data_IF_776343224898
#
_entry.id   IF_776343224898
#
_cell.length_a   1.000
_cell.length_b   1.000
_cell.length_c   1.000
_cell.angle_alpha   90.00
_cell.angle_beta   90.00
_cell.angle_gamma   90.00
#
_symmetry.space_group_name_H-M   'P 1'
#
loop_
_entity.id
_entity.type
_entity.pdbx_description
1 polymer ?
#
# COMPACT_ATOMS: atom_id res chain seq x y z
N UNK A 1 -13.44 17.62 3.45
CA UNK A 1 -13.42 16.70 4.79
C UNK A 1 -14.97 15.73 5.29
N UNK A 2 -15.45 15.66 3.78
CA UNK A 2 -16.55 14.35 4.62
C UNK A 2 -16.08 12.78 4.21
N UNK A 3 -15.57 12.40 4.98
CA UNK A 3 -15.16 10.90 4.65
C UNK A 3 -16.65 10.30 4.64
N UNK A 4 -16.72 9.52 3.16
CA UNK A 4 -18.28 9.41 3.23
C UNK A 4 -18.05 7.43 3.58
N UNK A 5 -18.49 6.42 4.25
CA UNK A 5 -18.70 5.67 4.75
C UNK A 5 -19.89 4.93 3.87
N UNK A 6 -19.33 4.42 2.72
CA UNK A 6 -19.92 3.31 2.13
C UNK A 6 -20.06 2.45 2.59
N UNK A 7 -21.19 2.38 3.46
CA UNK A 7 -21.89 0.77 3.60
C UNK A 7 -22.54 0.08 2.39
N UNK A 8 -21.91 -0.66 1.98
CA UNK A 8 -22.24 -1.46 0.45
C UNK A 8 -23.97 -2.33 1.03
N UNK A 9 -24.94 -1.21 0.27
CA UNK A 9 -26.33 -2.47 0.92
C UNK A 9 -26.33 -3.19 -0.24
N UNK A 10 -26.51 -4.16 0.43
CA UNK A 10 -26.91 -5.76 -0.30
C UNK A 10 -28.12 -6.16 -1.12
N UNK A 11 -28.54 -5.96 -2.30
CA UNK A 11 -29.54 -6.56 -3.35
C UNK A 11 -29.67 -8.08 -3.09
N UNK A 12 -30.15 -8.46 -3.21
CA UNK A 12 -30.43 -10.35 -3.25
C UNK A 12 -30.14 -10.97 -4.19
N UNK A 13 -30.41 -10.17 -5.43
CA UNK A 13 -30.96 -10.57 -6.89
C UNK A 13 -29.36 -10.80 -7.61
N UNK A 14 -28.43 -9.94 -7.45
CA UNK A 14 -26.91 -9.27 -8.35
C UNK A 14 -25.64 -10.36 -7.66
N UNK A 15 -25.78 -11.64 -7.77
CA UNK A 15 -24.54 -12.06 -6.96
C UNK A 15 -23.36 -12.51 -7.92
N UNK A 16 -23.41 -12.15 -9.34
CA UNK A 16 -22.33 -11.88 -10.78
C UNK A 16 -21.72 -10.78 -10.95
N UNK A 17 -22.45 -9.49 -10.21
CA UNK A 17 -22.03 -8.28 -10.86
C UNK A 17 -20.87 -7.41 -9.55
N UNK A 18 -21.43 -7.94 -8.55
CA UNK A 18 -21.42 -7.10 -7.17
C UNK A 18 -19.60 -6.81 -6.78
N UNK A 19 -18.99 -7.98 -7.54
CA UNK A 19 -17.24 -8.04 -6.93
C UNK A 19 -16.95 -6.64 -8.35
N UNK A 20 -17.31 -6.40 -9.10
CA UNK A 20 -16.87 -5.61 -10.17
C UNK A 20 -17.99 -4.30 -10.04
N UNK A 21 -19.32 -3.96 -9.48
CA UNK A 21 -19.34 -2.90 -9.19
C UNK A 21 -18.73 -2.00 -7.71
N UNK A 22 -18.52 -2.92 -7.22
CA UNK A 22 -17.83 -2.39 -6.01
C UNK A 22 -16.23 -1.85 -6.05
N UNK A 23 -15.60 -2.32 -7.21
CA UNK A 23 -13.95 -2.07 -7.52
C UNK A 23 -13.99 -0.72 -7.93
N UNK A 24 -14.98 -0.35 -8.35
CA UNK A 24 -14.68 1.57 -8.62
C UNK A 24 -15.91 2.28 -8.59
N UNK A 25 -16.99 2.02 -7.60
CA UNK A 25 -17.91 2.61 -7.23
C UNK A 25 -17.30 3.98 -6.08
N UNK A 26 -15.93 4.02 -5.80
CA UNK A 26 -15.64 4.80 -5.13
C UNK A 26 -14.45 5.99 -5.74
N UNK A 27 -14.41 5.41 -7.27
CA UNK A 27 -13.51 5.93 -8.02
C UNK A 27 -11.97 5.63 -7.92
N UNK A 28 -11.84 4.83 -6.93
CA UNK A 28 -10.42 4.40 -6.93
C UNK A 28 -9.67 3.79 -7.55
N UNK A 29 -10.34 2.64 -8.33
CA UNK A 29 -9.42 1.79 -9.27
C UNK A 29 -8.75 2.60 -10.61
N UNK A 30 -10.17 3.85 -10.76
CA UNK A 30 -10.01 4.70 -11.86
C UNK A 30 -8.46 5.77 -11.38
N UNK A 31 -8.88 6.21 -10.36
CA UNK A 31 -7.88 7.30 -9.71
C UNK A 31 -6.46 6.84 -9.60
N UNK A 32 -6.24 5.39 -9.53
CA UNK A 32 -4.98 4.42 -8.96
C UNK A 32 -4.58 4.10 -10.61
N UNK A 33 -5.88 3.89 -11.51
CA UNK A 33 -4.62 3.84 -12.77
C UNK A 33 -4.21 5.27 -13.57
N UNK A 34 -5.02 5.77 -13.43
CA UNK A 34 -4.65 7.79 -14.12
C UNK A 34 -3.48 8.21 -13.09
N UNK A 35 -2.85 7.48 -12.07
CA UNK A 35 -1.45 8.03 -11.37
C UNK A 35 -0.92 7.10 -11.17
N UNK A 36 -1.33 5.76 -12.22
CA UNK A 36 -0.26 5.14 -12.95
C UNK A 36 0.15 5.54 -14.01
N UNK A 37 1.49 7.32 -13.67
CA UNK A 37 1.95 7.19 -15.22
C UNK A 37 3.40 6.88 -15.34
N UNK A 38 3.60 6.07 -16.52
CA UNK A 38 5.44 5.86 -16.40
C UNK A 38 5.94 7.14 -17.04
N UNK A 39 6.17 7.76 -16.09
CA UNK A 39 6.85 9.48 -16.52
C UNK A 39 8.16 8.72 -17.33
N UNK A 40 9.28 7.89 -16.53
CA UNK A 40 10.66 7.73 -17.01
C UNK A 40 10.18 6.47 -18.42
N UNK A 41 9.15 5.63 -18.11
CA UNK A 41 9.00 4.83 -19.15
C UNK A 41 8.33 5.26 -20.57
N UNK A 42 7.44 6.24 -20.54
CA UNK A 42 6.83 6.46 -21.94
C UNK A 42 8.50 8.07 -22.48
N UNK A 43 9.63 8.17 -21.60
CA UNK A 43 9.91 8.78 -21.73
C UNK A 43 11.31 8.12 -22.31
N UNK A 44 11.33 6.93 -21.61
CA UNK A 44 12.55 6.12 -22.37
C UNK A 44 12.20 5.38 -23.18
N UNK A 45 11.18 5.46 -23.81
CA UNK A 45 10.60 4.58 -25.30
C UNK A 45 10.90 5.59 -25.96
N UNK A 46 10.07 6.61 -25.66
CA UNK A 46 10.91 7.54 -27.37
C UNK A 46 11.81 8.18 -27.30
N UNK A 47 12.53 7.89 -26.35
CA UNK A 47 14.26 7.95 -26.78
C UNK A 47 14.66 7.21 -26.93
N UNK A 48 14.46 5.90 -26.44
CA UNK A 48 14.95 4.34 -27.49
C UNK A 48 14.94 4.67 -28.44
N UNK A 49 13.43 4.62 -29.17
CA UNK A 49 13.06 4.55 -30.39
C UNK A 49 13.58 5.40 -31.24
N UNK A 50 13.89 6.95 -31.06
CA UNK A 50 14.27 7.75 -31.82
C UNK A 50 15.89 6.87 -31.74
N UNK A 51 16.68 6.98 -31.47
CA UNK A 51 18.11 6.44 -30.65
C UNK A 51 18.16 5.26 -31.84
N UNK A 52 17.38 4.45 -31.96
CA UNK A 52 17.10 2.95 -32.62
C UNK A 52 18.08 2.22 -31.71
N UNK A 53 17.61 2.30 -30.29
CA UNK A 53 17.82 1.33 -29.17
C UNK A 53 17.53 0.59 -28.99
N UNK A 54 17.80 -0.81 -28.57
CA UNK A 54 16.51 -1.82 -27.80
C UNK A 54 16.83 -1.79 -26.81
N UNK A 55 15.90 -2.36 -25.90
CA UNK A 55 15.61 -2.32 -24.25
C UNK A 55 16.91 -3.49 -23.77
N UNK A 56 17.16 -4.68 -24.84
CA UNK A 56 18.04 -5.15 -24.80
C UNK A 56 19.59 -5.24 -24.51
N UNK A 57 20.01 -4.10 -25.39
CA UNK A 57 21.16 -3.49 -25.66
C UNK A 57 20.99 -2.75 -24.34
N UNK A 58 20.47 -1.76 -23.70
CA UNK A 58 20.62 -1.18 -22.67
C UNK A 58 20.49 -2.13 -21.36
N UNK A 59 19.84 -3.23 -21.35
CA UNK A 59 19.93 -4.38 -20.39
C UNK A 59 21.09 -4.99 -20.10
N UNK A 60 21.77 -4.75 -21.18
CA UNK A 60 23.42 -5.17 -21.10
C UNK A 60 24.45 -4.62 -20.43
N UNK A 61 24.27 -3.21 -20.39
CA UNK A 61 24.65 -2.57 -19.53
C UNK A 61 24.83 -2.98 -17.75
N UNK A 62 23.48 -3.59 -17.21
CA UNK A 62 23.27 -3.73 -16.30
C UNK A 62 23.16 -5.27 -15.87
N UNK A 63 24.11 -6.15 -15.85
CA UNK A 63 23.89 -7.38 -15.94
C UNK A 63 23.79 -7.91 -14.62
N UNK A 64 23.28 -9.07 -14.47
CA UNK A 64 22.30 -9.51 -13.16
C UNK A 64 23.33 -10.33 -12.40
N UNK A 65 23.25 -10.22 -11.00
CA UNK A 65 23.94 -11.10 -10.50
C UNK A 65 24.63 -12.21 -10.45
N UNK A 66 22.72 -12.98 -11.09
CA UNK A 66 23.01 -14.39 -11.51
C UNK A 66 23.09 -14.92 -12.71
N UNK A 67 23.66 -14.07 -13.54
CA UNK A 67 23.66 -14.69 -14.86
C UNK A 67 22.56 -13.98 -15.35
N UNK A 68 22.71 -13.75 -17.35
CA UNK A 68 21.67 -12.99 -17.96
C UNK A 68 21.24 -11.96 -17.78
N UNK A 69 20.47 -11.10 -18.33
CA UNK A 69 20.14 -10.46 -18.70
C UNK A 69 19.42 -9.65 -17.49
N UNK A 70 19.56 -8.29 -17.18
CA UNK A 70 18.14 -8.11 -16.21
C UNK A 70 17.47 -7.36 -16.55
N UNK A 71 15.92 -7.48 -15.84
CA UNK A 71 14.85 -7.02 -15.70
C UNK A 71 14.26 -5.83 -15.35
N UNK A 72 15.42 -4.92 -14.69
CA UNK A 72 15.50 -3.34 -14.25
C UNK A 72 14.86 -2.40 -15.64
N UNK A 73 15.52 -3.12 -16.36
CA UNK A 73 14.97 -1.88 -17.76
C UNK A 73 13.38 -1.74 -18.25
N UNK A 74 12.85 -3.20 -18.52
CA UNK A 74 11.58 -3.51 -17.91
C UNK A 74 10.86 -2.79 -16.73
N UNK A 75 11.36 -2.88 -15.95
CA UNK A 75 10.47 -2.13 -14.70
C UNK A 75 10.58 -1.23 -14.95
N UNK A 76 11.60 -0.06 -15.38
CA UNK A 76 11.65 1.33 -15.83
C UNK A 76 10.28 1.33 -16.80
N UNK A 77 10.37 0.81 -17.79
CA UNK A 77 9.45 1.09 -18.87
C UNK A 77 8.03 0.88 -18.47
N UNK A 78 7.57 -0.20 -17.94
CA UNK A 78 6.63 -0.48 -17.01
C UNK A 78 6.06 0.75 -15.86
N UNK A 79 6.86 1.53 -15.46
CA UNK A 79 6.57 2.44 -14.52
C UNK A 79 6.48 1.68 -13.25
N UNK A 80 7.01 0.37 -13.27
CA UNK A 80 7.04 -0.29 -11.42
C UNK A 80 7.97 0.30 -10.79
N UNK A 81 9.45 1.11 -10.98
CA UNK A 81 9.99 2.13 -10.68
C UNK A 81 11.15 2.64 -11.64
N UNK A 82 11.95 3.70 -11.47
CA UNK A 82 12.43 5.05 -11.85
C UNK A 82 14.60 4.40 -11.66
N UNK A 83 14.94 4.35 -12.91
CA UNK A 83 16.33 4.48 -12.72
C UNK A 83 16.94 5.27 -11.82
N UNK A 84 18.60 4.40 -11.48
CA UNK A 84 19.11 5.35 -10.20
C UNK A 84 20.00 6.83 -11.27
N UNK A 85 20.47 7.75 -10.68
CA UNK A 85 21.24 8.89 -11.37
C UNK A 85 22.57 8.28 -12.43
N UNK A 86 23.16 7.26 -12.17
CA UNK A 86 24.48 6.99 -12.28
C UNK A 86 23.66 5.70 -13.67
N UNK A 87 22.63 5.32 -13.47
CA UNK A 87 22.05 4.29 -14.65
C UNK A 87 21.17 4.88 -15.86
N UNK A 88 21.17 6.48 -15.23
CA UNK A 88 20.36 7.42 -16.03
C UNK A 88 21.48 7.65 -16.99
N UNK A 89 22.38 8.02 -16.54
CA UNK A 89 24.08 8.56 -17.23
C UNK A 89 24.41 7.29 -17.97
N UNK A 90 24.49 6.26 -17.67
CA UNK A 90 24.94 4.96 -18.33
C UNK A 90 24.30 4.63 -19.46
N UNK A 91 23.06 4.85 -19.71
CA UNK A 91 22.38 5.20 -20.60
C UNK A 91 22.82 6.22 -21.60
N UNK A 92 22.70 7.53 -20.70
CA UNK A 92 23.04 8.68 -21.61
C UNK A 92 24.48 8.58 -22.51
N UNK A 93 24.92 7.67 -21.77
CA UNK A 93 26.46 7.25 -22.40
C UNK A 93 26.42 6.77 -23.57
N UNK A 94 25.54 5.49 -23.27
CA UNK A 94 25.06 4.81 -24.40
C UNK A 94 24.69 5.22 -25.70
N UNK A 95 23.58 5.75 -25.47
CA UNK A 95 22.54 6.57 -26.96
C UNK A 95 23.77 7.69 -27.15
N UNK A 96 24.05 8.29 -27.09
CA UNK A 96 24.86 9.17 -27.27
C UNK A 96 26.06 9.16 -27.97
N UNK A 97 26.55 7.57 -27.95
CA UNK A 97 28.27 7.03 -28.36
C UNK A 97 28.51 8.14 -29.99
N UNK A 98 27.62 8.07 -30.19
CA UNK A 98 28.09 8.19 -32.11
C UNK A 98 27.79 10.20 -31.86
N UNK A 99 27.60 10.74 -30.68
CA UNK A 99 27.95 12.19 -30.87
C UNK A 99 26.36 13.06 -31.17
N UNK A 100 25.59 12.13 -31.10
CA UNK A 100 24.12 12.90 -31.04
C UNK A 100 23.73 13.15 -29.30
N UNK A 101 22.15 13.84 -29.83
CA UNK A 101 21.80 14.05 -28.34
C UNK A 101 20.55 13.73 -27.71
N UNK A 102 20.30 12.64 -26.98
CA UNK A 102 19.48 12.10 -26.74
C UNK A 102 19.76 11.73 -25.30
N UNK A 103 17.94 11.31 -24.22
CA UNK A 103 18.09 11.52 -22.83
C UNK A 103 18.40 13.28 -22.57
N UNK A 104 17.91 14.21 -23.03
CA UNK A 104 18.04 15.95 -22.66
C UNK A 104 17.61 16.46 -22.06
N UNK A 105 16.26 16.05 -21.25
CA UNK A 105 16.03 15.97 -19.99
C UNK A 105 16.61 15.53 -18.82
N UNK A 106 16.67 16.86 -17.83
CA UNK A 106 17.59 16.33 -16.39
C UNK A 106 16.90 15.75 -16.08
N UNK A 107 17.91 14.71 -15.28
CA UNK A 107 17.15 13.60 -14.46
C UNK A 107 16.55 14.40 -13.27
N UNK A 108 16.73 14.94 -12.18
CA UNK A 108 15.75 15.56 -11.56
C UNK A 108 14.57 16.04 -11.51
N UNK A 109 14.43 16.63 -13.16
CA UNK A 109 13.23 16.89 -13.04
C UNK A 109 11.99 16.00 -13.53
N UNK A 110 12.78 14.78 -14.68
CA UNK A 110 12.34 13.65 -14.27
C UNK A 110 11.62 12.98 -13.07
N UNK A 111 12.75 13.15 -12.08
CA UNK A 111 12.51 12.68 -11.07
C UNK A 111 11.60 13.07 -10.01
N UNK A 112 11.65 14.30 -10.24
CA UNK A 112 10.37 14.93 -9.29
C UNK A 112 9.33 14.72 -9.80
N UNK A 113 9.05 15.00 -11.04
CA UNK A 113 7.43 14.66 -11.39
C UNK A 113 7.16 12.94 -11.27
N UNK A 114 8.01 12.02 -11.06
CA UNK A 114 7.70 10.64 -11.06
C UNK A 114 7.67 10.46 -9.50
N UNK A 115 8.14 11.30 -8.37
CA UNK A 115 7.78 10.95 -7.00
C UNK A 115 6.42 11.75 -7.08
N UNK A 116 5.93 13.23 -7.41
CA UNK A 116 5.07 13.69 -7.27
C UNK A 116 3.69 12.72 -7.58
N UNK A 117 3.83 12.37 -8.65
CA UNK A 117 2.95 10.91 -9.24
C UNK A 117 3.06 9.61 -8.13
N UNK A 118 4.23 9.72 -7.69
CA UNK A 118 4.19 7.84 -6.69
C UNK A 118 3.55 8.60 -5.58
N UNK A 119 3.96 9.79 -5.37
CA UNK A 119 2.90 10.47 -4.01
C UNK A 119 1.49 9.89 -3.92
N UNK A 120 1.33 10.85 -4.88
CA UNK A 120 -0.16 10.64 -5.89
C UNK A 120 -0.83 9.30 -5.52
N UNK A 121 -0.49 8.30 -5.96
CA UNK A 121 -0.47 6.84 -6.32
C UNK A 121 -0.86 6.03 -4.70
N UNK A 122 0.78 6.53 -4.07
CA UNK A 122 1.16 6.56 -2.52
C UNK A 122 -0.48 6.26 -1.55
N UNK A 123 -0.61 7.35 -1.65
CA UNK A 123 -2.04 8.10 -1.11
C UNK A 123 -3.26 7.68 -1.64
N UNK A 124 -3.50 7.03 -2.83
CA UNK A 124 -4.33 6.62 -2.92
C UNK A 124 -4.33 4.95 -2.71
N UNK A 125 -3.09 4.37 -2.81
CA UNK A 125 -2.96 3.16 -2.37
C UNK A 125 -3.19 2.41 -1.14
N UNK A 126 -3.93 1.10 -1.09
CA UNK A 126 -4.24 0.91 0.68
C UNK A 126 -2.79 0.65 1.32
N UNK A 127 -2.87 1.18 2.44
CA UNK A 127 -1.45 0.69 3.16
C UNK A 127 -1.24 -0.63 3.56
N UNK A 128 0.34 -0.98 3.62
CA UNK A 128 1.21 -2.48 3.93
C UNK A 128 2.35 -1.51 4.24
N UNK A 129 2.23 -1.17 5.37
CA UNK A 129 3.37 -1.36 6.60
C UNK A 129 3.81 -1.98 7.24
N UNK A 130 5.06 -3.32 6.38
CA UNK A 130 5.19 -4.17 7.01
C UNK A 130 6.67 -4.03 7.22
N UNK A 131 7.09 -4.25 8.51
CA UNK A 131 8.62 -3.76 8.80
C UNK A 131 9.20 -5.30 9.52
N UNK A 132 10.25 -4.78 9.22
CA UNK A 132 10.67 -6.64 9.88
C UNK A 132 10.75 -6.81 11.49
N UNK A 133 9.78 -6.14 12.34
CA UNK A 133 9.35 -6.67 13.24
C UNK A 133 8.44 -6.88 13.43
N UNK A 134 7.69 -7.40 12.18
CA UNK A 134 6.25 -7.96 12.28
C UNK A 134 5.96 -9.74 11.34
N UNK A 135 5.49 -10.57 12.32
CA UNK A 135 5.27 -11.41 11.77
C UNK A 135 4.92 -11.31 10.70
N UNK A 136 5.43 -12.37 9.24
CA UNK A 136 5.69 -12.00 7.63
C UNK A 136 5.03 -13.39 7.06
N UNK A 137 4.63 -13.45 6.39
CA UNK A 137 4.25 -14.87 5.64
C UNK A 137 2.33 -14.95 6.07
N UNK A 138 1.90 -15.96 5.27
CA UNK A 138 0.83 -16.69 5.61
C UNK A 138 0.18 -17.11 7.05
N UNK A 139 1.49 -17.52 7.70
CA UNK A 139 1.32 -18.30 9.06
C UNK A 139 1.80 -17.94 10.51
N UNK A 140 1.39 -17.01 10.94
CA UNK A 140 1.49 -16.13 12.08
C UNK A 140 0.77 -16.99 13.40
N UNK A 141 2.05 -17.01 14.27
CA UNK A 141 2.25 -17.56 15.63
C UNK A 141 1.92 -16.62 16.64
N UNK A 142 0.29 -16.78 17.28
CA UNK A 142 -0.18 -15.57 18.48
C UNK A 142 -0.04 -16.58 19.74
N UNK A 143 0.46 -16.35 20.84
CA UNK A 143 -0.04 -17.14 21.79
C UNK A 143 -1.95 -16.93 22.25
N UNK A 144 -2.22 -18.14 22.79
CA UNK A 144 -4.03 -17.78 23.18
C UNK A 144 -3.52 -17.41 24.77
N UNK A 145 -4.50 -16.28 24.79
CA UNK A 145 -4.29 -15.99 26.20
C UNK A 145 -5.18 -16.99 27.01
N UNK A 146 -4.58 -17.96 28.55
CA UNK A 146 -5.10 -18.48 29.21
C UNK A 146 -6.08 -17.82 30.39
N UNK A 147 -6.44 -16.55 30.10
CA UNK A 147 -6.93 -15.66 31.39
C UNK A 147 -8.34 -15.66 31.04
N UNK A 148 -8.86 -15.15 32.29
CA UNK A 148 -10.07 -15.12 32.17
C UNK A 148 -10.90 -14.25 30.77
N UNK A 149 -11.47 -14.72 30.22
CA UNK A 149 -12.01 -14.36 28.80
C UNK A 149 -13.06 -13.24 29.09
N UNK A 150 -13.16 -12.45 28.56
CA UNK A 150 -14.66 -11.47 28.29
C UNK A 150 -15.71 -11.84 27.09
N UNK A 151 -15.07 -12.71 26.17
CA UNK A 151 -15.88 -12.97 25.22
C UNK A 151 -15.54 -14.33 24.93
N UNK A 152 -16.14 -15.79 24.58
CA UNK A 152 -15.75 -16.70 24.01
C UNK A 152 -14.62 -16.74 23.11
N UNK A 153 -14.59 -15.98 21.95
CA UNK A 153 -14.34 -16.41 20.53
C UNK A 153 -13.24 -14.73 20.73
N UNK A 154 -12.73 -14.29 21.73
CA UNK A 154 -11.86 -13.39 22.23
C UNK A 154 -10.54 -13.38 21.85
N UNK A 155 -10.43 -12.79 20.58
CA UNK A 155 -8.73 -12.38 19.43
C UNK A 155 -8.23 -12.02 20.64
N UNK A 156 -6.43 -11.79 20.05
CA UNK A 156 -5.58 -11.56 21.01
C UNK A 156 -5.11 -10.06 20.53
N UNK A 157 -5.01 -9.44 21.17
CA UNK A 157 -5.24 -7.74 20.99
C UNK A 157 -3.31 -7.55 20.49
N UNK A 158 -2.38 -8.02 20.73
CA UNK A 158 -1.50 -8.19 19.99
C UNK A 158 -1.75 -8.94 17.79
N UNK A 159 -2.01 -9.42 17.86
CA UNK A 159 -2.44 -9.72 16.39
C UNK A 159 -3.38 -8.99 15.78
N UNK A 160 -4.25 -8.34 16.13
CA UNK A 160 -5.10 -7.31 15.88
C UNK A 160 -4.17 -5.86 15.55
N UNK A 161 -3.83 -5.42 16.38
CA UNK A 161 -2.54 -4.76 16.47
C UNK A 161 -1.76 -4.40 15.61
N UNK A 162 -1.38 -5.89 15.44
CA UNK A 162 -0.13 -5.89 13.91
C UNK A 162 -0.52 -6.14 13.33
N UNK A 163 -2.16 -6.44 12.79
CA UNK A 163 -3.22 -6.49 11.34
C UNK A 163 -3.47 -4.93 11.06
N UNK A 164 -3.85 -4.16 11.96
CA UNK A 164 -4.19 -2.94 12.01
C UNK A 164 -3.13 -1.72 11.75
N UNK A 165 -1.70 -2.00 12.30
CA UNK A 165 -0.39 -1.27 11.82
C UNK A 165 -0.37 -1.39 10.53
N UNK A 166 -0.23 -2.45 9.89
CA UNK A 166 0.31 -3.04 8.61
C UNK A 166 -0.81 -2.56 7.74
N UNK A 167 -2.53 -2.97 8.06
CA UNK A 167 -3.20 -2.14 6.98
C UNK A 167 -4.04 -0.98 7.05
N UNK A 168 -3.40 -0.04 8.41
CA UNK A 168 -4.22 0.98 8.25
C UNK A 168 -2.84 2.56 8.31
N UNK A 169 -3.34 3.30 7.64
CA UNK A 169 -2.68 4.69 7.90
C UNK A 169 -2.94 5.44 9.50
N UNK A 170 -2.02 6.40 9.81
CA UNK A 170 -2.14 7.01 11.13
C UNK A 170 -3.29 7.56 11.35
N UNK A 171 -4.12 7.93 11.93
CA UNK A 171 -5.42 8.80 11.96
C UNK A 171 -6.61 7.83 11.13
N UNK A 172 -6.30 7.25 10.56
CA UNK A 172 -7.13 5.94 10.03
C UNK A 172 -8.23 5.59 10.71
N UNK A 173 -9.89 5.71 10.01
CA UNK A 173 -11.02 4.74 10.93
C UNK A 173 -11.25 3.59 10.47
N UNK A 174 -11.04 2.18 11.77
CA UNK A 174 -11.59 0.80 11.75
C UNK A 174 -12.92 0.86 11.73
N UNK A 175 -13.49 0.21 10.96
CA UNK A 175 -14.68 -0.49 11.25
C UNK A 175 -14.81 -1.48 11.77
N UNK A 176 -15.06 -2.13 12.72
CA UNK A 176 -15.56 -3.44 13.64
C UNK A 176 -16.84 -3.61 13.56
N UNK A 177 -17.72 -4.75 12.12
CA UNK A 177 -19.18 -4.64 12.19
C UNK A 177 -19.23 -6.29 13.09
N UNK A 178 -18.24 -6.36 14.09
CA UNK A 178 -18.52 -8.02 14.81
C UNK A 178 -18.14 -7.88 16.11
N UNK A 179 -17.53 -6.50 16.80
CA UNK A 179 -16.45 -5.96 17.80
C UNK A 179 -16.34 -6.99 18.73
N UNK A 180 -17.33 -7.57 19.50
CA UNK A 180 -17.83 -8.59 20.58
C UNK A 180 -16.64 -7.83 21.80
N UNK A 181 -15.94 -8.22 22.23
CA UNK A 181 -15.44 -7.59 23.72
C UNK A 181 -14.63 -6.12 23.00
N UNK A 182 -14.63 -5.98 22.09
CA UNK A 182 -13.76 -4.83 21.80
C UNK A 182 -12.00 -4.95 21.20
N UNK A 183 -11.75 -5.93 20.79
CA UNK A 183 -10.29 -6.20 20.71
C UNK A 183 -9.80 -5.22 19.25
N UNK A 184 -10.84 -5.20 18.35
CA UNK A 184 -10.31 -4.25 17.14
C UNK A 184 -10.35 -2.95 17.36
N UNK A 185 -11.25 -2.25 18.41
CA UNK A 185 -11.12 -0.99 19.04
C UNK A 185 -9.79 -0.49 20.19
N UNK A 186 -10.00 -1.36 20.94
CA UNK A 186 -8.72 -1.61 21.87
C UNK A 186 -7.60 -1.41 20.94
N UNK A 187 -7.11 -2.15 20.18
CA UNK A 187 -5.83 -1.88 18.50
C UNK A 187 -6.01 -0.40 18.52
N UNK A 188 -6.74 -0.68 17.85
CA UNK A 188 -6.86 1.28 17.03
C UNK A 188 -6.71 2.27 17.88
N UNK A 189 -7.29 2.05 18.95
CA UNK A 189 -6.97 3.10 20.36
C UNK A 189 -5.62 3.20 20.59
N UNK A 190 -4.76 1.75 20.95
CA UNK A 190 -3.23 2.08 21.35
C UNK A 190 -2.24 2.42 20.74
N UNK A 191 -2.76 2.52 19.42
CA UNK A 191 -2.35 2.77 17.75
C UNK A 191 -2.62 4.51 17.28
N UNK A 192 -3.24 4.94 18.18
CA UNK A 192 -3.60 6.45 17.73
C UNK A 192 -4.83 6.13 15.94
N UNK A 193 -5.68 5.29 15.75
CA UNK A 193 -6.28 5.26 14.79
C UNK A 193 -8.16 5.59 15.44
N UNK A 194 -8.70 6.18 14.62
CA UNK A 194 -10.42 6.26 15.07
C UNK A 194 -10.73 4.68 15.43
N UNK A 195 -11.92 4.87 15.59
CA UNK A 195 -12.67 3.08 15.68
C UNK A 195 -14.29 2.98 15.43
N UNK A 196 -14.75 2.63 14.77
CA UNK A 196 -16.33 2.23 15.03
C UNK A 196 -16.57 0.96 15.25
N UNK A 197 -17.25 0.38 16.22
CA UNK A 197 -17.60 -0.69 16.54
C UNK A 197 -18.94 -1.47 16.59
N UNK A 198 -19.28 -2.18 15.80
CA UNK A 198 -20.67 -2.49 16.15
C UNK A 198 -20.90 -3.96 17.02
N UNK A 199 -21.61 -4.30 17.76
CA UNK A 199 -22.12 -5.36 18.65
C UNK A 199 -23.68 -6.04 18.43
N UNK A 200 -24.40 -6.54 18.50
CA UNK A 200 -25.69 -7.25 18.78
C UNK A 200 -25.80 -6.89 20.37
N UNK A 201 -24.81 -7.95 20.90
CA UNK A 201 -25.14 -8.52 22.74
C UNK A 201 -25.11 -7.12 23.24
N UNK A 202 -25.84 -6.33 24.29
CA UNK A 202 -25.54 -5.19 25.11
C UNK A 202 -24.61 -5.97 26.10
N UNK A 203 -24.49 -6.74 26.55
CA UNK A 203 -23.17 -7.38 27.28
C UNK A 203 -21.58 -7.10 27.41
N UNK A 204 -22.02 -7.24 25.84
CA UNK A 204 -20.07 -6.90 25.04
C UNK A 204 -19.92 -5.79 24.86
N UNK A 205 -20.68 -4.85 24.27
CA UNK A 205 -21.08 -3.55 24.46
C UNK A 205 -20.37 -2.91 25.52
N UNK A 206 -21.10 -3.44 27.02
CA UNK A 206 -20.13 -2.79 27.83
C UNK A 206 -18.95 -3.42 28.03
N UNK A 207 -18.56 -4.39 28.22
CA UNK A 207 -17.28 -5.34 28.44
C UNK A 207 -16.41 -4.22 27.14
N UNK A 208 -16.47 -3.82 25.80
CA UNK A 208 -16.16 -3.31 25.02
C UNK A 208 -15.96 -1.50 25.61
N UNK A 209 -16.84 -1.05 25.82
CA UNK A 209 -16.70 0.27 26.68
C UNK A 209 -15.78 0.63 27.76
N UNK A 210 -16.15 -0.56 28.62
CA UNK A 210 -15.19 -0.66 29.95
C UNK A 210 -13.91 -0.50 29.68
N UNK A 211 -13.50 -1.53 28.27
CA UNK A 211 -11.94 -1.57 28.21
C UNK A 211 -11.56 -0.62 27.64
N UNK A 212 -12.42 0.15 26.85
CA UNK A 212 -11.90 1.47 26.14
C UNK A 212 -12.22 2.77 26.88
N UNK A 213 -12.69 2.65 28.07
CA UNK A 213 -12.97 3.86 29.02
C UNK A 213 -11.48 4.04 29.52
N UNK A 214 -11.66 5.22 30.16
CA UNK A 214 -10.51 6.51 30.22
C UNK A 214 -9.53 5.53 31.59
N UNK A 215 -8.27 5.50 30.94
CA UNK A 215 -7.11 4.75 32.17
C UNK A 215 -6.75 5.89 32.85
N UNK A 216 -6.19 5.42 34.09
CA UNK A 216 -5.05 5.90 34.73
C UNK A 216 -3.58 6.42 34.47
N UNK A 217 -3.06 7.38 34.11
CA UNK A 217 -1.33 7.88 33.72
C UNK A 217 -1.32 7.22 34.54
N UNK A 218 -0.31 6.08 34.07
CA UNK A 218 0.51 5.65 35.43
C UNK A 218 1.73 6.82 35.33
N UNK A 219 1.88 7.56 36.27
CA UNK A 219 2.87 8.78 36.60
C UNK A 219 3.88 7.50 37.72
N UNK A 220 5.30 7.01 36.85
CA UNK A 220 6.37 6.48 37.57
C UNK A 220 6.51 7.61 38.02
#
# INVERSE_FOLDING_TARGET
NSERCIVAEKQPERYEEADDAARDASGYWTACQATKRAVFGDYLRAEFDRAGVTSRQVAALFPSRTGGLTGCVSNWLLGHNCPTPEQYEAMRGLLNAKGDEYLRTEYEELRTEYEELRTEYEELRRPFNLTAGHQWGDVWRWPVERVERWHPAQKPVGMIRQLTEISSRNGATILDPFMGSGTTLVAARDLGRQAIGIEIEEKYCEIAARRLSQRLLPFK
#
